data_IF_000316981190
#
_entry.id   IF_000316981190
#
_cell.length_a   1.000
_cell.length_b   1.000
_cell.length_c   1.000
_cell.angle_alpha   90.00
_cell.angle_beta   90.00
_cell.angle_gamma   90.00
#
_symmetry.space_group_name_H-M   'P 1'
#
loop_
_entity.id
_entity.type
_entity.pdbx_description
1 polymer ?
#
# COMPACT_ATOMS: atom_id res chain seq x y z
N UNK A 1 6.90 0.29 -20.84
CA UNK A 1 5.84 0.18 -20.49
C UNK A 1 5.72 -0.22 -19.01
N UNK A 2 5.48 1.09 -18.55
CA UNK A 2 5.34 0.74 -16.85
C UNK A 2 4.02 0.26 -16.32
N UNK A 3 4.64 -0.75 -15.36
CA UNK A 3 3.03 -1.29 -14.63
C UNK A 3 2.35 -0.21 -14.08
N UNK A 4 2.11 1.02 -14.30
CA UNK A 4 1.83 2.39 -14.24
C UNK A 4 0.06 2.14 -15.11
N UNK A 5 1.02 1.69 -16.24
CA UNK A 5 0.08 2.09 -17.46
C UNK A 5 -0.79 1.16 -17.61
N UNK A 6 -1.03 0.19 -16.65
CA UNK A 6 -1.99 -0.98 -16.53
C UNK A 6 -2.93 -1.24 -15.77
N UNK A 7 -2.36 -0.72 -14.52
CA UNK A 7 -3.22 0.42 -13.21
C UNK A 7 -3.90 1.30 -13.12
N UNK A 8 -5.43 1.90 -13.68
CA UNK A 8 -5.87 2.93 -13.17
C UNK A 8 -5.61 3.62 -11.79
N UNK A 9 -4.99 4.66 -11.82
CA UNK A 9 -4.96 5.53 -10.48
C UNK A 9 -6.46 5.18 -9.50
N UNK A 10 -7.06 5.18 -10.62
CA UNK A 10 -8.73 4.81 -9.76
C UNK A 10 -8.47 3.32 -8.84
N UNK A 11 -8.12 2.43 -9.65
CA UNK A 11 -7.91 0.91 -9.27
C UNK A 11 -7.27 1.15 -7.77
N UNK A 12 -6.01 1.54 -7.82
CA UNK A 12 -5.08 2.03 -6.91
C UNK A 12 -5.35 2.90 -5.85
N UNK A 13 -6.16 3.92 -6.09
CA UNK A 13 -7.19 4.24 -4.51
C UNK A 13 -8.57 3.46 -4.14
N UNK A 14 -8.95 2.35 -4.74
CA UNK A 14 -9.75 1.48 -4.37
C UNK A 14 -9.18 0.54 -3.48
N UNK A 15 -8.43 -0.13 -4.07
CA UNK A 15 -6.92 -0.55 -2.98
C UNK A 15 -6.47 0.19 -1.84
N UNK A 16 -6.05 1.15 -1.79
CA UNK A 16 -6.07 1.82 -0.48
C UNK A 16 -7.21 1.73 0.13
N UNK A 17 -8.25 2.36 -0.09
CA UNK A 17 -9.40 2.83 0.52
C UNK A 17 -9.93 0.89 1.32
N UNK A 18 -9.94 -0.12 0.48
CA UNK A 18 -10.09 -1.08 1.13
C UNK A 18 -9.19 -1.78 2.65
N UNK A 19 -8.22 -1.39 2.22
CA UNK A 19 -6.81 -1.56 3.51
C UNK A 19 -7.24 -0.57 4.37
N UNK A 20 -7.12 0.96 4.61
CA UNK A 20 -7.42 1.72 5.62
C UNK A 20 -8.83 1.81 5.65
N UNK A 21 -8.75 0.83 6.64
CA UNK A 21 -10.30 0.56 7.36
C UNK A 21 -10.52 1.49 8.18
N UNK A 22 -9.72 2.46 9.06
CA UNK A 22 -9.97 3.31 10.01
C UNK A 22 -10.25 4.36 9.07
N UNK A 23 -10.09 4.92 7.82
CA UNK A 23 -10.23 6.41 7.03
C UNK A 23 -9.49 7.24 7.32
N UNK A 24 -8.26 6.82 7.94
CA UNK A 24 -7.65 8.09 8.54
C UNK A 24 -6.66 8.73 7.58
N UNK A 25 -7.30 8.13 5.82
CA UNK A 25 -6.22 8.67 4.72
C UNK A 25 -4.56 8.31 4.64
N UNK A 26 -3.96 7.47 5.39
CA UNK A 26 -2.87 6.85 5.76
C UNK A 26 -2.72 5.38 5.96
N UNK A 27 -2.29 4.79 5.77
CA UNK A 27 -1.71 3.32 6.20
C UNK A 27 -0.98 2.90 6.97
N UNK A 28 -1.04 2.86 8.00
CA UNK A 28 -0.51 2.49 9.46
C UNK A 28 0.30 0.92 9.37
N UNK A 29 1.14 0.53 10.12
CA UNK A 29 1.58 -1.03 10.23
C UNK A 29 0.84 -1.85 10.16
N UNK A 30 -0.28 -1.66 10.59
CA UNK A 30 -1.31 -3.10 11.15
C UNK A 30 -2.14 -2.88 9.84
N UNK A 31 -2.23 -2.01 8.99
CA UNK A 31 -2.80 -1.89 7.49
C UNK A 31 -2.21 -2.34 6.12
N UNK A 32 -1.03 -1.74 6.67
CA UNK A 32 0.24 -2.41 5.53
C UNK A 32 0.37 -3.94 5.69
N UNK A 33 0.62 -4.55 7.20
CA UNK A 33 0.14 -5.79 7.33
C UNK A 33 -0.63 -6.70 6.33
N UNK A 34 -1.47 -6.03 5.91
CA UNK A 34 -3.01 -6.58 5.26
C UNK A 34 -3.07 -6.71 3.79
N UNK A 35 -1.48 -5.67 3.64
CA UNK A 35 -1.55 -4.99 1.76
C UNK A 35 -1.93 -5.91 0.40
N UNK A 36 -1.64 -7.43 0.84
CA UNK A 36 -1.47 -8.49 -0.25
C UNK A 36 -2.73 -9.47 -0.26
N UNK A 37 -3.85 -8.62 0.79
CA UNK A 37 -5.06 -8.86 0.85
C UNK A 37 -6.10 -7.76 0.43
N UNK A 38 -5.95 -7.13 0.42
CA UNK A 38 -6.55 -6.03 -0.70
C UNK A 38 -6.13 -6.24 -2.39
N UNK A 39 -4.92 -6.92 -2.76
CA UNK A 39 -4.72 -7.12 -3.94
C UNK A 39 -5.62 -8.73 -4.17
N UNK A 40 -5.39 -9.42 -3.20
CA UNK A 40 -5.54 -10.98 -3.83
C UNK A 40 -6.63 -11.48 -2.19
N UNK A 41 -7.65 -11.97 -2.87
CA UNK A 41 -8.77 -12.57 -1.65
C UNK A 41 -8.10 -13.76 -0.80
N UNK A 42 -7.35 -14.60 -1.30
CA UNK A 42 -6.04 -15.61 -0.37
C UNK A 42 -4.70 -14.78 0.16
N UNK A 43 -4.72 -13.48 -0.50
CA UNK A 43 -3.24 -12.84 0.02
C UNK A 43 -2.90 -13.11 1.35
N UNK A 44 -1.64 -14.00 2.01
CA UNK A 44 -0.88 -13.66 3.46
C UNK A 44 -0.89 -12.28 3.88
N UNK A 45 -1.23 -12.24 5.39
CA UNK A 45 -0.05 -10.96 6.25
C UNK A 45 0.79 -10.86 5.34
N UNK A 46 1.83 -10.16 5.81
CA UNK A 46 3.46 -9.75 5.63
C UNK A 46 3.26 -10.19 7.16
N UNK A 47 4.75 -10.52 7.34
CA UNK A 47 5.59 -10.43 8.51
C UNK A 47 6.08 -9.33 9.26
N UNK A 48 5.97 -9.06 10.50
CA UNK A 48 6.78 -7.84 10.65
C UNK A 48 7.90 -7.06 9.77
N UNK A 49 8.65 -7.68 9.88
CA UNK A 49 10.14 -7.59 8.83
C UNK A 49 9.59 -7.44 7.29
N UNK A 50 8.81 -7.79 6.68
CA UNK A 50 8.23 -7.20 5.31
C UNK A 50 7.08 -6.18 5.35
N UNK A 51 6.22 -6.39 6.44
CA UNK A 51 5.69 -5.10 6.66
C UNK A 51 6.80 -4.05 6.97
N UNK A 52 7.75 -3.84 7.70
CA UNK A 52 8.91 -2.81 7.99
C UNK A 52 9.78 -2.31 6.71
N UNK A 53 9.76 -3.91 5.88
CA UNK A 53 10.65 -3.62 4.36
C UNK A 53 9.88 -2.59 3.49
N UNK A 54 8.84 -2.92 3.70
CA UNK A 54 7.49 -2.24 2.70
C UNK A 54 7.28 -1.00 3.30
N UNK A 55 6.68 -0.83 4.46
CA UNK A 55 6.75 0.85 4.77
C UNK A 55 8.13 1.58 4.59
N UNK A 56 9.17 0.66 4.50
CA UNK A 56 10.75 1.94 4.42
C UNK A 56 10.88 2.06 3.07
N UNK A 57 10.11 0.82 2.13
CA UNK A 57 10.00 1.53 0.82
C UNK A 57 8.93 2.36 0.38
N UNK A 58 7.67 2.60 0.83
CA UNK A 58 6.81 3.89 0.66
C UNK A 58 7.19 5.24 1.31
N UNK A 59 6.97 4.97 2.77
CA UNK A 59 7.51 6.01 3.13
C UNK A 59 8.39 7.00 2.75
N UNK A 60 7.97 7.83 2.67
CA UNK A 60 9.18 8.88 1.78
C UNK A 60 9.35 10.23 2.74
N UNK A 61 8.09 10.48 3.27
CA UNK A 61 7.89 11.71 4.19
C UNK A 61 8.87 11.55 5.45
N UNK A 62 8.79 10.18 6.41
CA UNK A 62 9.37 9.48 7.34
C UNK A 62 8.40 9.63 8.47
N UNK A 63 6.71 9.54 7.73
CA UNK A 63 5.80 9.63 9.24
C UNK A 63 5.33 8.51 9.64
N UNK A 64 6.01 7.21 8.81
CA UNK A 64 5.93 5.94 9.55
C UNK A 64 4.73 5.32 8.95
N UNK A 65 3.98 5.99 8.15
CA UNK A 65 2.39 5.44 7.03
C UNK A 65 2.65 5.53 5.36
N UNK A 66 1.58 5.49 5.36
CA UNK A 66 1.83 5.28 3.70
C UNK A 66 0.31 6.64 3.40
N UNK A 67 0.52 7.40 2.39
CA UNK A 67 -0.52 7.75 2.02
C UNK A 67 -0.30 7.67 0.38
N UNK A 68 -1.80 8.12 0.18
CA UNK A 68 -2.12 7.65 -1.61
C UNK A 68 -1.35 8.19 -2.38
N UNK A 69 -0.66 9.32 -1.60
CA UNK A 69 0.25 9.26 -3.19
C UNK A 69 1.39 8.54 -2.99
N UNK A 70 2.30 8.07 -2.07
CA UNK A 70 3.43 7.26 -1.69
C UNK A 70 3.08 5.55 -2.12
N UNK A 71 1.94 5.47 -2.06
CA UNK A 71 1.30 3.75 -2.16
C UNK A 71 1.19 4.21 -3.77
N UNK A 72 0.92 5.11 -4.23
CA UNK A 72 0.31 4.95 -5.84
C UNK A 72 1.85 5.29 -6.67
N UNK A 73 3.21 5.84 -5.83
CA UNK A 73 4.03 5.74 -6.37
C UNK A 73 5.14 4.38 -6.15
N UNK A 74 4.59 3.60 -4.87
CA UNK A 74 5.08 2.40 -4.59
C UNK A 74 4.84 1.10 -5.26
N UNK A 75 3.34 1.76 -6.00
CA UNK A 75 2.91 0.62 -7.24
C UNK A 75 3.42 0.79 -8.54
N UNK A 76 3.96 2.15 -8.76
CA UNK A 76 4.44 2.82 -9.68
C UNK A 76 5.63 2.61 -9.97
N UNK A 77 6.40 2.27 -9.10
CA UNK A 77 7.60 1.99 -9.04
C UNK A 77 8.00 0.30 -9.22
N UNK A 78 7.12 -0.52 -9.71
CA UNK A 78 6.99 -1.62 -10.08
C UNK A 78 7.04 -2.10 -11.08
#
# INVERSE_FOLDING_TARGET
>A
MSMTDLIPAEEVTKVFHILDADRSGFMEEGEVKLILKGFCKDGRALSDKETKDLLLAGDKDGDGKIGVEEFTALVAEC
#
